data_IF_689316497760
#
_entry.id   IF_689316497760
#
_cell.length_a   1.000
_cell.length_b   1.000
_cell.length_c   1.000
_cell.angle_alpha   90.00
_cell.angle_beta   90.00
_cell.angle_gamma   90.00
#
_symmetry.space_group_name_H-M   'P 1'
#
loop_
_entity.id
_entity.type
_entity.pdbx_description
1 polymer ?
#
# COMPACT_ATOMS: atom_id res chain seq x y z
N UNK A 1 14.40 -9.21 9.47
CA UNK A 1 12.92 -9.72 9.72
C UNK A 1 12.31 -8.63 8.23
N UNK A 2 11.50 -8.86 7.64
CA UNK A 2 11.34 -8.55 6.36
C UNK A 2 10.01 -8.00 6.65
N UNK A 3 10.36 -6.50 5.80
CA UNK A 3 8.95 -5.40 5.64
C UNK A 3 8.50 -5.54 4.06
N UNK A 4 7.08 -5.28 4.12
CA UNK A 4 6.49 -5.20 3.03
C UNK A 4 6.16 -3.97 3.07
N UNK A 5 6.66 -2.78 2.43
CA UNK A 5 6.74 -1.25 2.53
C UNK A 5 5.10 -1.12 1.52
N UNK A 6 4.44 -0.49 2.24
CA UNK A 6 3.14 -0.09 1.60
C UNK A 6 3.32 1.50 1.04
N UNK A 7 2.58 2.47 0.24
CA UNK A 7 2.73 2.87 -0.83
C UNK A 7 2.80 4.57 0.11
N UNK A 8 2.21 4.62 1.37
CA UNK A 8 2.36 5.71 1.84
C UNK A 8 3.76 5.38 2.21
N UNK A 9 4.45 4.65 2.93
CA UNK A 9 6.24 4.76 3.57
C UNK A 9 6.34 4.72 2.25
N UNK A 10 6.82 4.31 1.07
CA UNK A 10 7.27 4.60 -0.57
C UNK A 10 7.42 5.69 -0.94
N UNK A 11 6.06 6.47 -1.01
CA UNK A 11 6.23 7.76 -1.28
C UNK A 11 6.75 8.51 -0.81
N UNK A 12 7.00 8.48 0.83
CA UNK A 12 7.83 9.87 1.47
C UNK A 12 8.83 10.23 0.62
N UNK A 13 9.83 8.49 0.05
CA UNK A 13 10.79 9.31 -1.18
C UNK A 13 11.06 10.15 -2.11
N UNK A 14 9.77 10.40 -2.75
CA UNK A 14 9.05 10.74 -3.61
C UNK A 14 8.99 12.45 -2.89
N UNK A 15 8.72 12.75 -1.81
CA UNK A 15 7.95 14.09 -1.28
C UNK A 15 8.92 15.11 -1.06
N UNK A 16 9.08 16.14 -1.52
CA UNK A 16 9.71 17.23 -1.07
C UNK A 16 10.31 17.54 -0.24
N UNK A 17 9.09 17.04 1.24
CA UNK A 17 8.94 17.38 2.56
C UNK A 17 8.71 16.09 3.60
N UNK A 18 9.49 14.55 3.20
CA UNK A 18 9.58 13.73 3.95
C UNK A 18 9.11 13.56 5.35
N UNK A 19 8.61 13.02 6.10
CA UNK A 19 8.42 12.55 7.02
C UNK A 19 9.38 11.90 7.91
N UNK A 20 9.64 12.39 9.03
CA UNK A 20 11.90 12.26 9.39
C UNK A 20 11.66 10.77 9.86
N UNK A 21 10.63 10.47 10.63
CA UNK A 21 11.00 9.07 11.43
C UNK A 21 10.69 8.30 10.50
N UNK A 22 10.00 8.63 9.39
CA UNK A 22 9.88 7.28 8.29
C UNK A 22 11.22 6.79 7.74
N UNK A 23 12.21 8.00 7.34
CA UNK A 23 13.20 7.78 6.50
C UNK A 23 14.13 7.33 7.71
N UNK A 24 14.20 7.76 9.00
CA UNK A 24 14.84 7.10 10.07
C UNK A 24 14.74 5.85 10.44
N UNK A 25 13.51 5.32 10.33
CA UNK A 25 12.78 3.76 10.31
C UNK A 25 13.93 2.87 8.93
N UNK A 26 13.41 3.26 7.92
CA UNK A 26 13.75 2.94 6.70
C UNK A 26 15.18 2.55 6.63
N UNK A 27 15.90 4.25 6.83
CA UNK A 27 17.59 4.08 7.56
C UNK A 27 18.09 3.01 8.55
N UNK A 28 17.17 2.52 9.25
CA UNK A 28 17.97 1.49 10.24
C UNK A 28 17.57 -0.28 9.67
N UNK A 29 16.70 -0.15 8.78
CA UNK A 29 16.39 -1.88 8.23
C UNK A 29 17.35 -1.86 6.90
N UNK A 30 17.74 -3.27 7.12
CA UNK A 30 18.64 -3.43 6.31
C UNK A 30 17.81 -3.49 4.87
N UNK A 31 18.15 -2.75 3.58
CA UNK A 31 17.94 -3.10 2.40
C UNK A 31 16.93 -4.02 2.09
N UNK A 32 17.85 -5.00 2.42
CA UNK A 32 17.32 -6.33 1.86
C UNK A 32 16.10 -7.11 2.67
N UNK A 33 16.15 -6.52 3.61
CA UNK A 33 14.90 -6.87 4.28
C UNK A 33 13.38 -6.21 3.78
N UNK A 34 13.62 -4.81 3.11
CA UNK A 34 12.52 -4.42 2.40
C UNK A 34 12.22 -4.54 1.00
N UNK A 35 10.86 -4.99 1.10
CA UNK A 35 10.08 -5.43 -0.25
C UNK A 35 9.15 -4.85 -0.83
N UNK A 36 8.30 -4.88 -2.03
CA UNK A 36 7.40 -4.19 -2.48
C UNK A 36 6.48 -4.77 -3.22
N UNK A 37 5.34 -4.72 -2.98
CA UNK A 37 4.28 -5.52 -4.19
C UNK A 37 4.17 -4.77 -5.41
N UNK A 38 3.46 -5.67 -6.17
CA UNK A 38 3.36 -5.32 -7.52
C UNK A 38 1.91 -4.33 -7.24
N UNK A 39 1.02 -4.33 -6.06
CA UNK A 39 0.39 -3.67 -5.99
C UNK A 39 0.20 -2.22 -5.50
N UNK A 40 1.43 -1.85 -4.61
CA UNK A 40 1.79 -1.00 -4.47
C UNK A 40 2.59 -0.04 -6.02
N UNK A 41 3.35 -0.70 -6.77
CA UNK A 41 3.52 -0.09 -8.06
C UNK A 41 2.23 0.26 -8.42
N UNK A 42 1.46 -0.60 -8.82
CA UNK A 42 0.18 0.49 -9.57
C UNK A 42 -0.55 1.22 -9.06
N UNK A 43 -0.76 1.35 -7.89
CA UNK A 43 -1.17 2.52 -6.89
C UNK A 43 -0.03 4.09 -7.60
N UNK A 44 0.97 3.73 -7.30
CA UNK A 44 2.39 5.10 -7.18
C UNK A 44 1.95 4.98 -9.14
N UNK A 45 1.98 4.30 -10.04
CA UNK A 45 1.56 4.20 -11.48
C UNK A 45 0.03 5.51 -11.75
N UNK A 46 -0.91 4.55 -10.97
CA UNK A 46 -2.36 5.42 -10.89
C UNK A 46 -2.21 6.98 -10.42
N UNK A 47 -1.17 7.36 -9.16
CA UNK A 47 -0.74 8.58 -8.86
C UNK A 47 -0.14 9.10 -9.83
N UNK A 48 0.89 8.85 -10.30
CA UNK A 48 1.49 10.04 -11.24
C UNK A 48 0.70 10.03 -12.96
N UNK A 49 -0.30 8.96 -13.67
CA UNK A 49 -1.26 9.58 -14.68
C UNK A 49 -2.25 10.21 -14.14
N UNK A 50 -2.90 10.86 -13.08
CA UNK A 50 -3.67 11.44 -12.46
C UNK A 50 -3.02 12.88 -11.92
N UNK A 51 -1.67 12.96 -11.69
CA UNK A 51 -0.96 14.16 -12.04
C UNK A 51 -0.76 14.66 -13.32
N UNK A 52 0.20 13.48 -14.34
CA UNK A 52 0.48 14.63 -15.74
C UNK A 52 -0.94 14.79 -16.30
N UNK A 53 -2.65 14.90 -15.96
CA UNK A 53 -2.97 15.52 -16.69
C UNK A 53 -3.40 17.18 -15.97
N UNK A 54 -2.57 17.38 -14.72
CA UNK A 54 -2.85 18.54 -14.33
C UNK A 54 -1.68 19.60 -13.95
N UNK A 55 -0.48 18.51 -13.91
CA UNK A 55 1.11 18.76 -13.79
C UNK A 55 1.94 17.70 -14.58
N UNK A 56 2.02 18.28 -16.02
CA UNK A 56 2.74 16.87 -16.80
C UNK A 56 4.73 17.08 -16.32
N UNK A 57 4.98 17.97 -15.59
CA UNK A 57 6.13 18.29 -15.59
C UNK A 57 6.94 17.35 -13.99
N UNK A 58 5.85 17.37 -13.37
CA UNK A 58 6.19 17.06 -11.79
C UNK A 58 5.78 15.40 -12.17
N UNK A 59 4.92 15.36 -13.43
CA UNK A 59 4.50 13.26 -13.08
C UNK A 59 5.88 12.59 -14.00
N UNK A 60 6.54 13.81 -14.61
CA UNK A 60 7.68 13.39 -15.69
C UNK A 60 8.74 12.93 -14.54
N UNK A 61 9.41 13.80 -13.33
CA UNK A 61 10.21 13.64 -12.36
C UNK A 61 9.39 12.37 -11.25
N UNK A 62 8.27 12.22 -11.55
CA UNK A 62 7.93 10.87 -10.87
C UNK A 62 7.65 9.75 -11.61
N UNK A 63 7.98 9.91 -12.58
CA UNK A 63 8.06 8.95 -13.53
C UNK A 63 9.33 8.32 -13.48
N UNK A 64 10.56 9.39 -13.72
CA UNK A 64 11.86 9.23 -13.15
C UNK A 64 12.43 8.11 -12.15
N UNK A 65 11.26 9.15 -10.95
CA UNK A 65 11.67 8.56 -9.83
C UNK A 65 11.30 7.03 -9.48
N UNK A 66 9.96 6.67 -10.42
CA UNK A 66 9.53 5.52 -9.94
C UNK A 66 10.46 4.11 -10.97
N UNK A 67 10.91 4.87 -12.01
CA UNK A 67 12.26 3.81 -12.60
C UNK A 67 13.59 3.99 -11.83
N UNK A 68 14.12 4.90 -11.01
CA UNK A 68 14.84 4.45 -9.96
C UNK A 68 14.59 3.24 -8.78
N UNK A 69 13.51 3.81 -8.23
CA UNK A 69 12.92 2.62 -7.35
C UNK A 69 12.93 1.62 -7.84
N UNK A 70 12.34 1.22 -9.45
CA UNK A 70 12.13 -0.32 -9.76
C UNK A 70 13.82 -0.88 -9.47
N UNK A 71 15.24 0.04 -9.81
CA UNK A 71 16.25 -0.53 -10.15
C UNK A 71 16.38 -1.11 -8.97
N UNK A 72 16.14 -0.10 -7.60
CA UNK A 72 16.41 -0.42 -6.60
C UNK A 72 16.08 -2.16 -5.90
N UNK A 73 14.52 -2.09 -6.35
CA UNK A 73 13.54 -3.26 -5.74
C UNK A 73 13.71 -4.48 -6.65
N UNK A 74 14.44 -4.48 -7.91
CA UNK A 74 14.36 -5.45 -8.43
C UNK A 74 14.20 -6.96 -8.41
N UNK A 75 14.93 -7.46 -7.29
CA UNK A 75 14.81 -8.64 -6.91
C UNK A 75 13.87 -8.51 -5.38
N UNK A 76 13.10 -8.23 -5.60
CA UNK A 76 12.19 -7.82 -4.35
C UNK A 76 10.63 -6.63 -4.12
N UNK A 77 10.72 -7.21 -5.76
CA UNK A 77 8.96 -7.07 -5.57
C UNK A 77 8.40 -8.06 -5.55
N UNK A 78 7.30 -8.08 -4.89
CA UNK A 78 6.68 -9.66 -4.64
C UNK A 78 5.05 -9.35 -5.62
N UNK A 79 5.57 -10.64 -6.23
CA UNK A 79 4.06 -10.72 -7.28
C UNK A 79 2.46 -10.80 -6.83
N UNK A 80 1.60 -10.14 -7.08
CA UNK A 80 -0.27 -10.72 -6.36
C UNK A 80 -0.55 -12.03 -7.22
N UNK A 81 -0.52 -13.44 -6.82
CA UNK A 81 -0.91 -13.70 -7.83
C UNK A 81 -2.31 -14.61 -7.23
N UNK A 82 -2.66 -16.15 -7.83
CA UNK A 82 -4.07 -16.82 -7.49
C UNK A 82 -3.64 -16.77 -6.02
N UNK A 83 -2.94 -17.72 -5.30
CA UNK A 83 -2.59 -17.65 -4.00
C UNK A 83 -2.60 -16.77 -2.50
N UNK A 84 -1.98 -15.49 -3.70
CA UNK A 84 -2.17 -14.03 -2.40
C UNK A 84 -3.64 -13.56 -2.51
N UNK A 85 -4.43 -13.91 -3.83
CA UNK A 85 -5.56 -13.30 -3.99
C UNK A 85 -6.78 -14.18 -3.22
N UNK A 86 -6.63 -15.58 -2.95
CA UNK A 86 -7.72 -16.17 -2.05
C UNK A 86 -7.59 -16.29 -0.87
N UNK A 87 -6.17 -15.42 -0.33
CA UNK A 87 -5.85 -15.25 1.01
C UNK A 87 -6.59 -14.17 1.36
N UNK A 88 -6.16 -13.06 0.59
CA UNK A 88 -6.83 -11.70 0.92
C UNK A 88 -8.15 -12.11 0.62
N UNK A 89 -8.87 -12.49 0.00
CA UNK A 89 -10.27 -13.01 0.20
C UNK A 89 -10.67 -13.29 1.81
N UNK A 90 -9.86 -14.15 2.13
CA UNK A 90 -10.40 -14.71 3.44
C UNK A 90 -10.03 -14.04 4.66
N UNK A 91 -8.79 -12.64 4.28
CA UNK A 91 -8.68 -11.53 5.30
C UNK A 91 -9.77 -10.86 5.46
N UNK A 92 -10.00 -10.52 3.93
CA UNK A 92 -11.50 -9.70 3.78
C UNK A 92 -12.76 -9.85 4.42
N UNK A 93 -13.38 -11.18 4.83
CA UNK A 93 -14.62 -11.98 5.22
C UNK A 93 -14.73 -10.88 7.10
N UNK A 94 -13.76 -10.75 7.27
CA UNK A 94 -13.87 -9.83 8.27
C UNK A 94 -13.94 -11.13 9.72
N UNK A 95 -14.03 -10.53 11.17
CA UNK A 95 -14.32 -11.66 12.25
C UNK A 95 -16.33 -11.43 12.23
N UNK A 96 -16.77 -12.53 12.25
CA UNK A 96 -17.89 -12.79 12.30
C UNK A 96 -18.66 -11.17 12.88
N UNK A 97 -19.28 -11.10 11.69
CA UNK A 97 -20.76 -9.87 12.29
C UNK A 97 -21.20 -10.78 13.06
N UNK A 98 -21.34 -10.19 14.44
CA UNK A 98 -22.32 -10.44 15.23
C UNK A 98 -24.00 -10.10 15.10
N UNK A 99 -24.53 -10.99 14.40
CA UNK A 99 -26.10 -10.49 13.75
C UNK A 99 -26.69 -10.65 15.46
N UNK A 100 -26.60 -10.86 16.59
CA UNK A 100 -27.61 -10.80 17.41
C UNK A 100 -27.49 -9.52 18.03
N UNK A 101 -27.81 -8.52 17.36
CA UNK A 101 -28.61 -6.93 18.13
C UNK A 101 -29.53 -6.81 17.36
N UNK A 102 -30.44 -7.53 16.63
CA UNK A 102 -31.59 -7.05 16.08
C UNK A 102 -32.66 -7.60 16.66
N UNK A 103 -33.19 -8.48 17.72
CA UNK A 103 -33.89 -8.92 18.49
C UNK A 103 -34.68 -8.22 19.34
N UNK A 104 -35.01 -6.94 19.54
CA UNK A 104 -36.09 -6.39 20.60
C UNK A 104 -36.48 -5.49 20.04
N UNK A 105 -38.00 -5.29 20.09
CA UNK A 105 -38.83 -5.79 21.00
C UNK A 105 -40.15 -5.87 20.06
N UNK A 106 -40.71 -6.86 20.49
CA UNK A 106 -41.71 -7.18 20.37
C UNK A 106 -42.87 -7.13 21.75
N UNK A 107 -43.17 -5.67 22.28
CA UNK A 107 -43.92 -5.79 23.65
C UNK A 107 -45.29 -5.93 23.17
N UNK A 108 -45.32 -7.47 24.34
CA UNK A 108 -46.55 -7.90 24.69
C UNK A 108 -47.28 -7.75 25.72
N UNK A 109 -47.80 -7.35 26.91
CA UNK A 109 -48.47 -7.02 28.05
C UNK A 109 -49.92 -6.48 27.77
N UNK A 110 -50.88 -7.36 27.23
CA UNK A 110 -51.82 -7.45 28.36
C UNK A 110 -52.38 -6.55 28.77
#
# INVERSE_FOLDING_TARGET
MSFLLDTNVVSEFAKTRPNSKVIAWLGSVPSTDLFLSVITLGEIRKGIEKKRVANPQDAARLEAWLTTLLLHYRSRVLPFDQDSADQWGRVMRGPPSDQRERGGVIGRRA
#
